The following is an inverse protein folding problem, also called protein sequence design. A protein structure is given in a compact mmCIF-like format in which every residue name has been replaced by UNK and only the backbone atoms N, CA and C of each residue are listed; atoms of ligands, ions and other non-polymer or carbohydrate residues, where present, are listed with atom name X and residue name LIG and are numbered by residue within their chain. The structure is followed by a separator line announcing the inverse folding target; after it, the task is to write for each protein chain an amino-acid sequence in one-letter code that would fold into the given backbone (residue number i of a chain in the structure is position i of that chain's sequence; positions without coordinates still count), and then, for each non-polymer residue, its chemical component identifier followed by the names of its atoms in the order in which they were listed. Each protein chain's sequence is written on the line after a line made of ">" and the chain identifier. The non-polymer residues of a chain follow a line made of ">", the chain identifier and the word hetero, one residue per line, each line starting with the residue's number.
data_IF_125545392875
#
_entry.id   IF_125545392875
#
_cell.length_a   1.000
_cell.length_b   1.000
_cell.length_c   1.000
_cell.angle_alpha   90.00
_cell.angle_beta   90.00
_cell.angle_gamma   90.00
#
_symmetry.space_group_name_H-M   'P 1'
#
loop_
_entity.id
_entity.type
_entity.pdbx_description
1 polymer ?
#
# COMPACT_ATOMS: atom_id res chain seq x y z
N UNK A 1 -1.79 8.36 20.05
CA UNK A 1 -1.39 7.07 19.35
C UNK A 1 -2.95 6.02 19.17
N UNK A 2 -3.12 5.35 17.89
CA UNK A 2 -3.91 4.35 18.33
C UNK A 2 -3.30 3.25 18.83
N UNK A 3 -4.40 2.39 18.82
CA UNK A 3 -4.54 1.15 19.42
C UNK A 3 -4.76 0.17 18.01
N UNK A 4 -3.24 -0.92 18.25
CA UNK A 4 -3.51 -2.23 16.58
C UNK A 4 -4.02 -2.89 16.90
N UNK A 5 -4.83 -4.26 15.95
CA UNK A 5 -5.44 -4.71 16.25
C UNK A 5 -5.18 -6.53 15.26
N UNK A 6 -5.19 -7.40 16.03
CA UNK A 6 -4.92 -8.58 15.53
C UNK A 6 -6.39 -9.20 15.14
N UNK A 7 -6.75 -10.11 13.63
CA UNK A 7 -7.51 -10.88 13.95
C UNK A 7 -7.70 -11.82 14.43
N UNK A 8 -8.43 -12.66 15.31
CA UNK A 8 -8.27 -13.91 15.91
C UNK A 8 -9.88 -14.56 15.44
N UNK A 9 -8.96 -15.64 14.34
CA UNK A 9 -10.36 -16.86 13.39
C UNK A 9 -10.93 -17.96 14.69
N UNK A 10 -10.11 -18.03 15.75
CA UNK A 10 -10.64 -19.04 16.64
C UNK A 10 -11.92 -18.70 17.72
N UNK A 11 -11.90 -17.10 17.57
CA UNK A 11 -12.68 -16.61 18.37
C UNK A 11 -14.22 -16.17 17.97
N UNK A 12 -14.99 -16.94 18.39
CA UNK A 12 -16.38 -16.36 17.79
C UNK A 12 -17.10 -14.95 18.54
N UNK A 13 -16.70 -14.48 19.85
CA UNK A 13 -17.03 -13.39 20.49
C UNK A 13 -16.05 -12.29 20.58
N UNK A 14 -15.82 -11.14 20.27
CA UNK A 14 -14.07 -10.39 19.82
C UNK A 14 -13.34 -10.92 19.14
N UNK A 15 -13.30 -10.70 17.98
CA UNK A 15 -12.03 -11.69 17.18
C UNK A 15 -10.71 -10.71 16.75
N UNK A 16 -11.21 -8.95 16.75
CA UNK A 16 -10.12 -8.80 17.16
C UNK A 16 -9.51 -8.10 18.58
N UNK A 17 -8.14 -8.30 18.84
CA UNK A 17 -7.36 -8.72 20.06
C UNK A 17 -6.27 -7.40 20.07
N UNK A 18 -6.04 -6.44 20.76
CA UNK A 18 -4.97 -5.49 21.19
C UNK A 18 -3.88 -6.26 20.95
N UNK A 19 -2.82 -5.49 20.00
CA UNK A 19 -1.80 -5.85 20.10
C UNK A 19 -0.31 -4.64 20.32
N UNK A 20 0.33 -4.68 21.15
CA UNK A 20 1.36 -3.69 21.27
C UNK A 20 2.63 -3.92 20.29
N UNK A 21 2.46 -2.89 19.51
CA UNK A 21 3.96 -2.65 18.61
C UNK A 21 5.39 -2.87 19.78
N UNK A 22 5.93 -4.02 19.28
CA UNK A 22 7.28 -4.23 20.06
C UNK A 22 8.17 -3.18 19.79
N UNK A 23 8.48 -2.55 20.25
CA UNK A 23 10.51 -1.80 19.92
C UNK A 23 11.16 -3.18 19.03
N UNK A 24 11.09 -2.57 18.43
CA UNK A 24 12.56 -3.57 17.33
C UNK A 24 13.66 -2.51 16.75
N UNK A 25 14.49 -2.15 17.20
CA UNK A 25 15.42 -1.04 17.45
C UNK A 25 16.26 -1.70 15.86
N UNK A 26 16.46 -2.99 15.15
CA UNK A 26 16.94 -3.18 13.92
C UNK A 26 15.69 -2.65 12.98
N UNK A 27 14.69 -2.59 13.36
CA UNK A 27 14.02 -2.18 12.07
C UNK A 27 14.00 -0.36 11.81
N UNK A 28 14.60 0.44 12.81
CA UNK A 28 14.08 1.75 12.91
C UNK A 28 14.48 2.46 11.32
N UNK A 29 14.88 2.00 10.85
CA UNK A 29 15.13 2.84 9.34
C UNK A 29 14.26 1.92 8.37
N UNK A 30 13.38 0.93 8.82
CA UNK A 30 12.77 0.09 8.10
C UNK A 30 11.26 0.46 8.07
N UNK A 31 10.99 0.85 9.53
CA UNK A 31 9.43 0.54 9.43
C UNK A 31 9.27 1.14 10.84
N UNK A 32 9.90 1.91 11.87
CA UNK A 32 9.57 2.09 13.03
C UNK A 32 9.22 3.70 12.86
N UNK A 33 8.87 4.56 12.06
CA UNK A 33 8.25 5.92 11.90
C UNK A 33 6.96 5.59 12.44
N UNK A 34 6.17 6.26 13.08
CA UNK A 34 4.77 6.59 13.77
C UNK A 34 4.59 7.87 12.89
N UNK A 35 3.56 7.74 12.78
CA UNK A 35 3.56 8.95 11.75
C UNK A 35 1.33 9.26 11.79
N UNK A 36 0.70 10.57 10.66
CA UNK A 36 -0.73 10.70 10.77
C UNK A 36 -0.54 10.57 9.25
N UNK A 37 -1.88 10.28 9.07
CA UNK A 37 -2.60 10.41 7.75
C UNK A 37 -2.19 12.46 7.39
N UNK A 38 -2.51 13.00 8.39
CA UNK A 38 -2.10 14.54 7.37
C UNK A 38 -0.50 14.52 7.67
N UNK A 39 0.38 13.80 8.20
CA UNK A 39 2.17 14.28 8.05
C UNK A 39 2.02 13.63 6.68
N UNK A 40 1.92 12.36 6.39
CA UNK A 40 2.38 11.71 5.30
C UNK A 40 1.40 11.97 4.30
N UNK A 41 0.53 12.89 4.22
CA UNK A 41 -0.07 12.64 3.02
C UNK A 41 0.64 14.55 2.62
N UNK A 42 0.87 15.31 3.55
CA UNK A 42 2.31 16.37 3.32
C UNK A 42 3.63 16.10 2.85
N UNK A 43 3.87 14.99 3.09
CA UNK A 43 5.04 13.92 2.40
C UNK A 43 4.91 13.53 1.02
N UNK A 44 3.61 13.23 0.71
CA UNK A 44 3.65 12.80 -0.63
C UNK A 44 3.09 14.24 -1.42
N UNK A 45 2.40 14.81 -0.99
CA UNK A 45 2.59 16.20 -1.28
C UNK A 45 3.66 17.36 -1.90
N UNK A 46 5.14 17.04 -1.15
CA UNK A 46 6.57 17.38 -1.43
C UNK A 46 6.72 16.77 -2.32
N UNK A 47 6.86 15.12 -2.31
CA UNK A 47 7.24 14.63 -3.44
C UNK A 47 6.70 14.57 -4.59
N UNK A 48 5.69 14.89 -4.88
CA UNK A 48 4.55 15.16 -6.17
C UNK A 48 4.43 16.65 -6.84
N UNK A 49 5.13 17.44 -5.73
CA UNK A 49 5.51 19.20 -6.27
C UNK A 49 6.92 19.32 -6.55
N UNK A 50 7.58 18.69 -5.64
CA UNK A 50 8.91 18.90 -5.38
C UNK A 50 9.61 20.04 -4.50
N UNK A 51 8.65 19.90 -3.12
CA UNK A 51 8.57 21.01 -2.19
C UNK A 51 9.75 20.66 -1.68
N UNK A 52 10.77 21.89 -1.12
CA UNK A 52 11.39 21.24 -0.05
C UNK A 52 10.79 20.45 1.16
N UNK A 53 11.93 19.96 1.17
CA UNK A 53 13.49 19.77 1.18
C UNK A 53 13.23 18.69 -0.14
N UNK A 54 12.67 18.21 -0.71
CA UNK A 54 12.78 17.29 -1.82
C UNK A 54 12.69 18.28 -3.42
N UNK A 55 13.94 18.43 -3.82
CA UNK A 55 14.30 19.14 -4.70
C UNK A 55 14.25 18.01 -6.36
N UNK A 56 13.73 18.45 -7.16
CA UNK A 56 14.29 17.67 -8.60
C UNK A 56 15.05 16.55 -8.48
N UNK A 57 16.50 16.93 -8.01
CA UNK A 57 17.57 16.04 -8.12
C UNK A 57 16.86 14.76 -7.00
N UNK A 58 16.86 15.15 -5.76
CA UNK A 58 16.49 13.97 -4.79
C UNK A 58 15.35 13.33 -5.12
N UNK A 59 14.34 13.90 -5.92
CA UNK A 59 13.17 13.43 -6.66
C UNK A 59 13.71 12.40 -7.33
N UNK A 60 14.46 12.17 -8.62
CA UNK A 60 14.60 11.74 -9.67
C UNK A 60 15.34 10.37 -8.90
N UNK A 61 16.62 10.58 -7.61
CA UNK A 61 16.74 9.90 -6.81
C UNK A 61 16.22 8.99 -6.52
N UNK A 62 15.14 9.45 -6.00
CA UNK A 62 13.79 7.97 -5.18
C UNK A 62 12.93 7.44 -6.37
N UNK A 63 12.65 8.32 -7.40
CA UNK A 63 11.54 7.06 -8.05
C UNK A 63 12.32 6.46 -8.94
N UNK A 64 13.75 6.77 -9.32
CA UNK A 64 14.92 5.49 -9.84
C UNK A 64 14.77 4.15 -9.75
N UNK A 65 14.17 3.77 -10.80
CA UNK A 65 13.70 2.21 -10.72
C UNK A 65 15.21 1.38 -10.56
N UNK A 66 15.25 0.64 -9.50
CA UNK A 66 16.63 0.02 -10.03
C UNK A 66 16.33 -1.40 -10.28
N UNK A 67 15.22 -1.81 -9.93
CA UNK A 67 15.56 -3.34 -9.76
C UNK A 67 13.79 -4.06 -9.85
N UNK A 68 13.23 -5.14 -10.15
CA UNK A 68 12.43 -6.48 -10.15
C UNK A 68 11.65 -6.11 -8.90
N UNK A 69 10.89 -5.73 -8.26
CA UNK A 69 10.44 -6.37 -6.69
C UNK A 69 10.40 -7.63 -6.61
N UNK A 70 9.29 -8.27 -7.85
CA UNK A 70 9.21 -9.59 -8.12
C UNK A 70 9.49 -10.24 -9.91
N UNK A 71 10.91 -10.22 -9.98
CA UNK A 71 11.90 -10.97 -11.12
C UNK A 71 10.11 -12.10 -11.68
N UNK A 72 9.92 -12.68 -11.19
CA UNK A 72 8.93 -14.19 -11.34
C UNK A 72 7.64 -14.03 -11.34
N UNK A 73 7.06 -12.65 -11.37
CA UNK A 73 5.89 -12.08 -11.51
C UNK A 73 5.15 -12.55 -12.47
N UNK A 74 3.95 -13.73 -12.38
CA UNK A 74 3.17 -14.11 -13.63
C UNK A 74 2.00 -13.54 -13.40
N UNK A 75 0.98 -13.33 -14.42
CA UNK A 75 -0.41 -13.34 -14.55
C UNK A 75 -0.80 -11.35 -13.56
N UNK A 76 0.02 -10.60 -14.30
CA UNK A 76 0.08 -9.19 -14.22
C UNK A 76 -1.80 -8.87 -14.14
N UNK A 77 -2.35 -7.81 -12.97
CA UNK A 77 -3.18 -6.96 -13.53
C UNK A 77 -3.02 -6.41 -14.87
N UNK A 78 -4.32 -6.81 -15.60
CA UNK A 78 -4.46 -5.58 -16.84
C UNK A 78 -4.18 -4.32 -16.83
N UNK A 79 -3.48 -4.04 -17.87
CA UNK A 79 -3.08 -2.52 -18.09
C UNK A 79 -2.16 -2.84 -16.64
N UNK A 80 -1.39 -3.51 -16.23
CA UNK A 80 0.03 -2.62 -14.98
C UNK A 80 0.81 -3.43 -15.80
N UNK A 81 2.21 -2.35 -15.46
CA UNK A 81 3.46 -3.05 -15.66
C UNK A 81 3.53 -4.43 -14.33
N UNK A 82 4.85 -4.91 -14.56
CA UNK A 82 5.56 -5.09 -13.12
C UNK A 82 5.88 -3.82 -12.34
N UNK A 83 6.15 -4.53 -11.06
CA UNK A 83 6.71 -3.38 -9.96
C UNK A 83 7.93 -3.69 -9.79
N UNK A 84 8.45 -2.20 -9.92
CA UNK A 84 10.05 -1.93 -9.83
C UNK A 84 10.53 -1.35 -8.41
N UNK A 85 11.26 -1.64 -7.69
CA UNK A 85 12.26 -1.10 -6.40
C UNK A 85 12.67 -0.20 -6.95
N UNK A 86 12.46 1.12 -6.08
CA UNK A 86 13.47 2.45 -6.01
C UNK A 86 13.99 2.43 -4.77
N UNK A 87 14.04 3.31 -4.45
CA UNK A 87 14.66 3.84 -2.87
C UNK A 87 13.82 4.07 -2.10
N UNK A 88 13.75 2.95 -1.40
CA UNK A 88 12.55 2.76 -0.20
C UNK A 88 10.69 3.11 -1.22
N UNK A 89 10.98 3.05 -2.70
CA UNK A 89 9.49 3.21 -2.76
C UNK A 89 9.10 2.32 -4.22
N UNK A 90 7.97 2.04 -4.57
CA UNK A 90 7.97 1.22 -5.19
C UNK A 90 7.42 1.76 -6.73
N UNK A 91 7.37 1.82 -8.08
CA UNK A 91 6.98 2.07 -9.18
C UNK A 91 6.35 1.31 -10.04
N UNK A 92 5.13 1.16 -10.41
CA UNK A 92 4.88 0.46 -11.67
C UNK A 92 4.09 1.61 -12.95
N UNK A 93 3.58 1.26 -13.82
CA UNK A 93 2.61 1.98 -14.38
C UNK A 93 1.00 1.13 -14.65
N UNK A 94 0.41 2.03 -14.13
CA UNK A 94 -0.68 1.74 -14.60
C UNK A 94 -1.76 2.73 -15.88
N UNK A 95 -2.23 2.06 -16.94
CA UNK A 95 -2.85 2.31 -17.97
C UNK A 95 -1.96 3.26 -18.27
N UNK A 96 -0.90 3.24 -18.43
CA UNK A 96 0.31 4.32 -19.07
C UNK A 96 0.74 4.92 -18.11
N UNK A 97 -0.11 5.54 -16.87
CA UNK A 97 0.82 6.73 -15.76
C UNK A 97 1.23 6.15 -14.78
N UNK A 98 2.37 6.63 -14.37
CA UNK A 98 3.49 6.41 -13.46
C UNK A 98 2.71 6.30 -12.17
N UNK A 99 2.84 5.22 -11.10
CA UNK A 99 2.29 5.30 -9.76
C UNK A 99 3.24 4.78 -9.21
N UNK A 100 3.52 6.00 -8.16
CA UNK A 100 4.87 5.43 -6.95
C UNK A 100 4.18 5.78 -5.89
N UNK A 101 4.61 4.86 -4.92
CA UNK A 101 4.14 4.12 -3.53
C UNK A 101 4.94 3.27 -2.49
N UNK A 102 4.11 3.42 -1.75
CA UNK A 102 5.25 1.76 -0.77
C UNK A 102 3.77 1.57 0.28
N UNK A 103 3.34 0.58 0.52
CA UNK A 103 2.54 -0.02 1.56
C UNK A 103 3.45 -0.63 3.18
N UNK A 104 3.27 -0.09 4.24
CA UNK A 104 3.73 -0.39 5.63
C UNK A 104 3.34 -1.78 6.14
N UNK A 105 3.51 -2.99 7.13
CA UNK A 105 3.09 -3.20 7.53
C UNK A 105 3.42 -3.87 8.99
N UNK A 106 2.93 -4.12 10.11
CA UNK A 106 3.73 -4.38 11.25
C UNK A 106 2.23 -4.97 12.34
N UNK A 107 2.67 -6.03 13.18
CA UNK A 107 1.77 -6.12 14.13
C UNK A 107 1.10 -5.17 13.78
N UNK A 108 -0.44 -5.18 13.94
CA UNK A 108 -1.74 -4.54 14.22
C UNK A 108 -1.57 -3.28 14.02
N UNK A 109 -0.80 -3.33 12.65
CA UNK A 109 -1.10 -1.99 11.80
C UNK A 109 -0.09 -2.01 9.87
N UNK A 110 -1.37 -1.43 9.26
CA UNK A 110 -0.86 -1.30 7.85
C UNK A 110 -1.09 0.13 7.42
N UNK A 111 -0.43 0.11 6.66
CA UNK A 111 -0.26 1.31 5.72
C UNK A 111 0.01 1.45 4.35
N UNK A 112 -0.73 2.15 3.45
CA UNK A 112 -0.20 2.48 2.16
C UNK A 112 -0.40 3.60 1.53
N UNK A 113 0.38 4.19 0.80
CA UNK A 113 0.35 5.35 -0.17
C UNK A 113 1.00 5.26 -0.87
N UNK A 114 -0.08 6.15 -2.19
CA UNK A 114 -0.04 6.39 -3.73
C UNK A 114 0.34 8.00 -4.02
N UNK A 115 1.01 8.31 -5.14
CA UNK A 115 1.03 9.22 -5.92
C UNK A 115 1.42 8.89 -7.03
N UNK A 116 0.65 10.12 -8.20
CA UNK A 116 0.76 9.73 -9.65
C UNK A 116 0.75 11.03 -10.37
N UNK A 117 2.30 11.66 -10.59
CA UNK A 117 2.50 12.69 -10.48
C UNK A 117 2.10 13.58 -11.80
N UNK A 118 2.00 13.04 -13.25
CA UNK A 118 1.28 13.46 -13.70
C UNK A 118 -0.33 14.16 -14.17
N UNK A 119 -0.59 13.16 -12.98
CA UNK A 119 -2.36 13.42 -12.28
C UNK A 119 -2.59 14.94 -11.54
N UNK A 120 -1.31 14.73 -10.54
CA UNK A 120 -1.02 15.69 -9.27
C UNK A 120 -1.95 14.83 -8.40
N UNK A 121 -2.09 13.76 -8.64
CA UNK A 121 -2.92 13.07 -7.33
C UNK A 121 -2.16 12.13 -6.49
N UNK A 122 -2.59 12.17 -5.27
CA UNK A 122 -2.29 11.26 -3.87
C UNK A 122 -2.81 10.87 -3.06
N UNK A 123 -2.71 9.38 -2.30
CA UNK A 123 -3.46 8.94 -1.29
C UNK A 123 -2.83 8.64 -0.17
N UNK A 124 -3.26 8.44 0.66
CA UNK A 124 -2.71 7.93 1.84
C UNK A 124 -4.26 7.07 3.16
N UNK A 125 -3.21 6.01 2.89
CA UNK A 125 -4.47 5.22 3.83
C UNK A 125 -3.64 4.50 4.90
N UNK A 126 -4.02 4.63 6.06
CA UNK A 126 -3.71 3.60 7.28
C UNK A 126 -4.64 3.10 7.96
N UNK A 127 -4.43 2.28 8.65
CA UNK A 127 -4.76 0.82 9.17
C UNK A 127 -4.45 0.45 10.13
N UNK A 128 -5.55 0.24 11.40
CA UNK A 128 -5.11 -0.13 12.86
C UNK A 128 -5.36 -1.68 13.01
N UNK A 129 -5.22 -2.44 11.82
CA UNK A 129 -5.52 -3.87 11.92
C UNK A 129 -4.46 -4.37 10.59
N UNK A 130 -3.74 -5.32 10.85
CA UNK A 130 -2.83 -5.82 9.82
C UNK A 130 -3.45 -6.52 8.22
N UNK A 131 -4.76 -6.79 8.46
CA UNK A 131 -5.58 -6.85 6.47
C UNK A 131 -5.57 -5.52 5.84
N UNK A 132 -5.71 -4.70 6.51
CA UNK A 132 -6.00 -3.42 5.78
C UNK A 132 -4.86 -3.02 5.11
N UNK A 133 -3.49 -3.72 4.68
CA UNK A 133 -3.19 -3.34 3.62
C UNK A 133 -3.73 -4.29 1.76
N UNK A 134 -4.70 -4.61 1.98
CA UNK A 134 -4.96 -5.14 0.96
C UNK A 134 -6.76 -4.40 0.60
N UNK A 135 -7.13 -4.20 1.34
CA UNK A 135 -8.37 -2.84 1.11
C UNK A 135 -7.61 -1.81 1.24
N UNK A 136 -6.52 -1.71 1.20
CA UNK A 136 -6.06 0.15 1.18
C UNK A 136 -5.65 0.03 -0.30
N UNK A 137 -4.97 -1.44 -0.73
CA UNK A 137 -4.10 -1.51 -2.07
C UNK A 137 -5.59 -1.06 -2.99
N UNK A 138 -6.73 -1.86 -2.71
CA UNK A 138 -7.55 -2.23 -3.64
C UNK A 138 -8.69 -0.86 -3.92
N UNK A 139 -8.94 0.11 -2.09
CA UNK A 139 -9.59 1.61 -2.61
C UNK A 139 -8.36 2.39 -3.45
N UNK A 140 -6.86 2.44 -3.24
CA UNK A 140 -6.23 3.44 -4.10
C UNK A 140 -6.57 2.78 -5.29
N UNK A 141 -6.35 1.45 -5.85
CA UNK A 141 -6.74 1.01 -6.99
C UNK A 141 -7.96 1.92 -8.06
N UNK A 142 -8.96 1.67 -7.22
CA UNK A 142 -10.35 1.98 -7.66
C UNK A 142 -10.37 3.50 -7.51
N UNK A 143 -9.77 4.12 -6.81
CA UNK A 143 -9.30 5.94 -6.66
C UNK A 143 -8.63 6.42 -8.22
N UNK A 144 -7.76 5.62 -8.42
CA UNK A 144 -6.78 5.85 -9.43
C UNK A 144 -7.73 5.37 -11.14
N UNK A 145 -8.49 4.27 -10.87
CA UNK A 145 -9.51 4.00 -11.55
C UNK A 145 -10.57 5.23 -11.87
N UNK A 146 -10.96 5.33 -11.04
CA UNK A 146 -12.09 7.13 -10.98
C UNK A 146 -11.34 8.39 -11.60
N UNK A 147 -9.86 8.66 -11.22
CA UNK A 147 -9.45 9.78 -11.67
C UNK A 147 -9.28 9.54 -13.17
N UNK A 148 -8.78 8.15 -13.90
CA UNK A 148 -8.59 7.81 -15.09
C UNK A 148 -9.72 8.00 -15.88
N UNK A 149 -10.75 8.20 -15.03
CA UNK A 149 -12.20 7.69 -15.70
C UNK A 149 -12.34 6.28 -16.23
N UNK A 150 -11.99 5.29 -15.83
CA UNK A 150 -12.08 4.10 -16.43
C UNK A 150 -13.64 3.59 -15.82
N UNK A 151 -14.15 3.20 -17.14
CA UNK A 151 -15.89 2.80 -16.81
C UNK A 151 -15.34 1.82 -15.85
N UNK A 152 -16.63 1.74 -14.85
CA UNK A 152 -16.95 0.16 -13.83
C UNK A 152 -16.82 -0.71 -14.80
N UNK A 153 -16.41 -1.54 -15.23
CA UNK A 153 -16.62 -2.94 -16.10
C UNK A 153 -17.40 -3.79 -14.34
N UNK A 154 -18.71 -4.30 -15.19
CA UNK A 154 -19.26 -5.12 -14.36
C UNK A 154 -19.02 -5.94 -13.32
N UNK A 155 -17.39 -6.56 -13.38
CA UNK A 155 -17.06 -7.42 -12.92
C UNK A 155 -15.95 -7.33 -11.31
N UNK A 156 -15.99 -5.52 -11.21
CA UNK A 156 -15.12 -5.20 -10.16
C UNK A 156 -15.58 -5.40 -8.79
N UNK A 157 -16.80 -5.69 -8.57
CA UNK A 157 -17.66 -6.24 -7.12
C UNK A 157 -17.53 -7.98 -7.32
N UNK A 158 -17.61 -8.57 -8.28
CA UNK A 158 -16.78 -10.01 -8.15
C UNK A 158 -15.59 -10.19 -7.67
N UNK A 159 -14.79 -9.70 -8.07
CA UNK A 159 -13.44 -9.93 -7.77
C UNK A 159 -13.05 -9.65 -6.00
N UNK A 160 -13.83 -8.39 -5.93
CA UNK A 160 -13.68 -8.05 -4.32
C UNK A 160 -14.25 -9.28 -3.44
N UNK A 161 -15.07 -10.14 -3.83
CA UNK A 161 -15.82 -11.04 -3.09
C UNK A 161 -15.11 -12.51 -3.38
N UNK A 162 -14.26 -12.30 -4.36
CA UNK A 162 -13.13 -13.55 -4.74
C UNK A 162 -12.09 -13.08 -3.63
N UNK A 163 -11.19 -12.31 -3.78
CA UNK A 163 -10.10 -11.89 -3.03
C UNK A 163 -9.97 -12.07 -1.24
N UNK A 164 -11.16 -11.35 -0.87
CA UNK A 164 -11.81 -11.55 0.83
C UNK A 164 -11.30 -13.58 1.23
N UNK A 165 -12.50 -14.37 -0.08
CA UNK A 165 -12.16 -15.89 0.19
C UNK A 165 -11.05 -16.31 0.17
N UNK A 166 -10.23 -15.63 -1.21
CA UNK A 166 -8.46 -16.22 -1.21
C UNK A 166 -7.88 -15.93 0.21
N UNK A 167 -7.82 -15.00 0.80
CA UNK A 167 -7.30 -14.17 2.20
C UNK A 167 -7.70 -15.35 3.01
N UNK A 168 -8.86 -15.17 3.44
CA UNK A 168 -9.86 -16.68 4.44
C UNK A 168 -8.55 -17.92 4.01
N UNK A 169 -8.68 -18.44 2.70
CA UNK A 169 -7.93 -19.63 2.68
C UNK A 169 -6.84 -20.01 2.84
N UNK A 170 -5.74 -18.59 2.80
CA UNK A 170 -4.20 -18.83 2.91
C UNK A 170 -4.27 -18.63 4.27
N UNK A 171 -4.43 -18.40 5.32
CA UNK A 171 -4.71 -18.61 6.37
C UNK A 171 -5.06 -19.70 6.74
N UNK A 172 -5.99 -20.17 6.46
CA UNK A 172 -6.19 -21.84 6.79
C UNK A 172 -5.04 -22.65 6.50
N UNK A 173 -4.06 -22.66 5.42
CA UNK A 173 -3.29 -23.98 5.12
C UNK A 173 -1.97 -23.47 5.96
N UNK A 174 -1.39 -22.03 6.18
CA UNK A 174 0.13 -22.16 7.06
C UNK A 174 -0.54 -22.23 8.84
N UNK A 175 -1.26 -22.84 9.28
CA UNK A 175 -1.10 -23.99 10.31
C UNK A 175 -1.24 -24.79 10.87
N UNK A 176 -1.26 -25.78 9.51
CA UNK A 176 -1.00 -27.59 10.00
C UNK A 176 0.82 -27.46 10.26
#
# INVERSE_FOLDING_TARGET
>A
MAMGYHWDMDRRSHPYREVQSPDCPESQGAGSIITSVDDLIRWVKCLMYHEQPINSAVYHGLVRTRSFANPGAENLKPFTSPVFCAAGLEVYYYRGHMVVGHDGEIPGFSSRFIFLPDLKFGAVILGNSQGVVHVANEICHQLVDAILKVPLMADSCNQLHGAVKQGEGRERTNNQ
#
